data_IF_647141849843
#
_entry.id   IF_647141849843
#
_cell.length_a   1.000
_cell.length_b   1.000
_cell.length_c   1.000
_cell.angle_alpha   90.00
_cell.angle_beta   90.00
_cell.angle_gamma   90.00
#
_symmetry.space_group_name_H-M   'P 1'
#
loop_
_entity.id
_entity.type
_entity.pdbx_description
1 polymer ?
#
# COMPACT_ATOMS: atom_id res chain seq x y z
N UNK A 1 -5.27 15.32 13.67
CA UNK A 1 -6.42 14.50 12.92
C UNK A 1 -6.15 13.09 13.73
N UNK A 2 -7.18 12.59 14.39
CA UNK A 2 -6.93 11.06 14.64
C UNK A 2 -6.80 9.64 13.52
N UNK A 3 -6.01 9.24 12.78
CA UNK A 3 -6.39 8.75 12.03
C UNK A 3 -7.17 7.36 12.25
N UNK A 4 -7.03 7.07 13.23
CA UNK A 4 -8.09 5.63 14.16
C UNK A 4 -9.07 6.16 14.49
N UNK A 5 -9.74 7.15 14.19
CA UNK A 5 -11.89 7.54 13.92
C UNK A 5 -11.91 6.93 12.97
N UNK A 6 -13.22 6.19 13.08
CA UNK A 6 -13.94 5.95 11.93
C UNK A 6 -14.37 6.85 10.85
N UNK A 7 -14.43 8.12 10.92
CA UNK A 7 -14.59 9.22 10.58
C UNK A 7 -13.38 9.94 9.29
N UNK A 8 -12.19 9.58 9.83
CA UNK A 8 -11.30 9.64 9.43
C UNK A 8 -10.58 8.49 8.30
N UNK A 9 -10.85 7.14 8.74
CA UNK A 9 -10.62 6.22 7.73
C UNK A 9 -11.75 6.28 6.40
N UNK A 10 -12.69 7.05 6.84
CA UNK A 10 -14.17 6.92 5.74
C UNK A 10 -13.85 7.85 4.82
N UNK A 11 -13.35 8.61 5.36
CA UNK A 11 -12.97 9.89 4.70
C UNK A 11 -11.91 9.91 3.56
N UNK A 12 -10.65 9.36 4.24
CA UNK A 12 -9.68 8.79 3.86
C UNK A 12 -10.00 7.49 2.49
N UNK A 13 -10.82 6.76 2.74
CA UNK A 13 -11.19 5.76 1.86
C UNK A 13 -11.69 6.35 0.62
N UNK A 14 -12.96 7.28 0.90
CA UNK A 14 -13.94 8.09 -0.21
C UNK A 14 -12.75 8.98 -1.15
N UNK A 15 -11.70 9.58 0.01
CA UNK A 15 -10.81 10.79 -1.32
C UNK A 15 -9.68 9.40 -2.14
N UNK A 16 -9.25 8.53 -1.29
CA UNK A 16 -8.09 7.15 -2.20
C UNK A 16 -9.38 6.87 -3.27
N UNK A 17 -10.59 6.64 -3.37
CA UNK A 17 -11.34 6.00 -4.01
C UNK A 17 -12.17 7.04 -5.43
N UNK A 18 -11.94 8.53 -4.67
CA UNK A 18 -12.16 9.56 -5.58
C UNK A 18 -11.22 9.72 -6.85
N UNK A 19 -10.10 9.80 -6.23
CA UNK A 19 -8.60 9.98 -6.68
C UNK A 19 -8.30 8.71 -7.91
N UNK A 20 -8.77 7.45 -7.12
CA UNK A 20 -8.28 6.69 -8.16
C UNK A 20 -8.97 6.65 -9.41
N UNK A 21 -10.54 6.88 -9.06
CA UNK A 21 -11.64 6.90 -10.29
C UNK A 21 -11.35 8.27 -11.15
N UNK A 22 -10.40 8.67 -10.43
CA UNK A 22 -10.16 10.14 -11.70
C UNK A 22 -9.10 10.25 -12.32
N UNK A 23 -7.91 9.10 -11.89
CA UNK A 23 -6.96 8.96 -12.00
C UNK A 23 -6.58 8.12 -13.42
N UNK A 24 -8.10 6.89 -12.86
CA UNK A 24 -8.07 5.75 -14.16
C UNK A 24 -9.01 6.73 -15.16
N UNK A 25 -9.86 7.40 -15.00
CA UNK A 25 -10.86 8.13 -15.98
C UNK A 25 -9.59 8.80 -16.85
N UNK A 26 -8.34 8.98 -16.63
CA UNK A 26 -7.49 10.07 -17.18
C UNK A 26 -6.52 9.07 -18.11
N UNK A 27 -6.61 8.29 -17.49
CA UNK A 27 -5.35 7.10 -18.19
C UNK A 27 -6.19 6.75 -19.61
N UNK A 28 -7.67 6.29 -19.17
CA UNK A 28 -8.55 5.86 -20.22
C UNK A 28 -8.64 6.60 -21.44
N UNK A 29 -8.46 7.93 -21.36
CA UNK A 29 -8.56 8.93 -21.94
C UNK A 29 -6.83 9.43 -22.92
N UNK A 30 -6.30 8.15 -22.29
CA UNK A 30 -4.60 8.13 -23.45
C UNK A 30 -4.00 9.82 -22.66
N UNK A 31 -4.08 10.13 -21.85
CA UNK A 31 -3.16 11.57 -21.79
C UNK A 31 -2.38 11.40 -20.90
N UNK A 32 -2.15 10.15 -20.64
CA UNK A 32 -0.57 9.66 -19.67
C UNK A 32 -0.24 8.35 -20.02
N UNK A 33 1.09 8.03 -20.76
CA UNK A 33 1.73 7.36 -21.10
C UNK A 33 2.13 6.23 -20.03
N UNK A 34 1.61 5.82 -19.34
CA UNK A 34 2.66 4.40 -19.01
C UNK A 34 2.09 3.46 -19.40
N UNK A 35 3.23 2.57 -19.92
CA UNK A 35 3.04 1.61 -20.51
C UNK A 35 2.62 0.66 -20.13
N UNK A 36 1.80 -0.49 -20.06
CA UNK A 36 1.09 -1.22 -19.25
C UNK A 36 2.09 -2.97 -18.88
N UNK A 37 3.41 -2.88 -19.45
CA UNK A 37 3.77 -4.28 -19.17
C UNK A 37 5.21 -3.62 -18.25
N UNK A 38 4.98 -3.84 -16.84
CA UNK A 38 5.89 -3.81 -16.13
C UNK A 38 6.83 -5.30 -16.94
N UNK A 39 7.71 -5.20 -17.51
CA UNK A 39 8.84 -6.25 -17.89
C UNK A 39 9.55 -6.88 -16.36
N UNK A 40 9.09 -7.08 -15.57
CA UNK A 40 9.73 -7.68 -14.35
C UNK A 40 10.12 -8.92 -14.94
N UNK A 41 12.20 -9.27 -14.55
CA UNK A 41 12.60 -10.29 -14.68
C UNK A 41 12.06 -11.46 -13.60
N UNK A 42 12.07 -12.72 -14.26
CA UNK A 42 11.61 -13.87 -13.29
C UNK A 42 12.40 -14.11 -11.88
N UNK A 43 13.57 -13.70 -11.61
CA UNK A 43 13.48 -13.05 -10.19
C UNK A 43 12.91 -12.58 -9.50
N UNK A 44 12.22 -10.80 -10.13
CA UNK A 44 11.98 -10.06 -9.88
C UNK A 44 10.05 -10.98 -9.10
N UNK A 45 9.52 -11.58 -10.32
CA UNK A 45 8.54 -12.09 -9.85
C UNK A 45 8.52 -12.84 -8.99
N UNK A 46 9.72 -13.70 -8.93
CA UNK A 46 9.67 -14.98 -7.20
C UNK A 46 9.81 -13.90 -5.79
N UNK A 47 10.86 -12.83 -6.24
CA UNK A 47 10.51 -12.09 -5.44
C UNK A 47 9.48 -11.23 -4.75
N UNK A 48 8.87 -11.05 -5.53
CA UNK A 48 7.21 -10.25 -5.23
C UNK A 48 6.34 -10.87 -4.50
N UNK A 49 6.08 -12.76 -4.85
CA UNK A 49 5.33 -13.95 -4.73
C UNK A 49 5.93 -14.19 -3.24
N UNK A 50 6.96 -14.13 -2.67
CA UNK A 50 7.42 -14.00 -1.32
C UNK A 50 7.32 -12.72 -0.55
N UNK A 51 7.50 -11.49 -1.33
CA UNK A 51 7.20 -10.47 -0.38
C UNK A 51 6.14 -10.29 0.00
N UNK A 52 4.81 -10.54 -1.43
CA UNK A 52 3.68 -10.60 -0.95
C UNK A 52 2.88 -11.56 0.26
N UNK A 53 3.81 -12.71 0.57
CA UNK A 53 3.52 -13.14 1.42
C UNK A 53 4.17 -13.19 2.70
N UNK A 54 4.92 -12.35 3.16
CA UNK A 54 5.36 -12.11 4.13
C UNK A 54 5.04 -10.65 4.29
N UNK A 55 4.70 -9.89 3.54
CA UNK A 55 3.35 -8.56 4.02
C UNK A 55 2.04 -8.84 4.44
N UNK A 56 1.25 -10.44 4.06
CA UNK A 56 0.44 -11.07 4.45
C UNK A 56 0.70 -11.21 5.66
N UNK A 57 1.52 -11.98 6.09
CA UNK A 57 1.83 -12.24 7.62
C UNK A 57 2.31 -11.31 8.32
N UNK A 58 3.27 -10.15 8.32
CA UNK A 58 3.16 -9.01 8.90
C UNK A 58 2.26 -8.05 8.93
N UNK A 59 1.59 -7.90 7.71
CA UNK A 59 0.94 -6.55 7.59
C UNK A 59 -0.67 -7.02 8.34
N UNK A 60 -0.99 -8.13 7.89
CA UNK A 60 -2.80 -8.69 8.37
C UNK A 60 -2.38 -9.71 9.41
N UNK A 61 -2.01 -10.55 9.46
CA UNK A 61 -2.00 -11.95 10.59
C UNK A 61 -1.62 -11.25 12.12
N UNK A 62 -0.43 -10.90 12.10
CA UNK A 62 0.22 -9.48 13.24
C UNK A 62 -0.67 -9.11 13.83
N UNK A 63 -1.52 -7.89 13.08
CA UNK A 63 -2.60 -7.20 13.64
C UNK A 63 -3.73 -7.59 13.82
N UNK A 64 -4.53 -9.17 13.26
CA UNK A 64 -5.31 -10.01 13.72
C UNK A 64 -4.94 -10.04 14.81
N UNK A 65 -3.90 -11.04 15.15
CA UNK A 65 -3.81 -11.86 16.21
C UNK A 65 -3.68 -10.66 17.93
N UNK A 66 -3.18 -9.31 17.18
CA UNK A 66 -2.98 -8.37 18.49
C UNK A 66 -4.62 -8.03 18.58
N UNK A 67 -5.61 -7.44 17.62
CA UNK A 67 -6.67 -7.52 17.70
C UNK A 67 -7.45 -8.02 18.82
N UNK A 68 -7.17 -9.06 18.38
CA UNK A 68 -7.95 -10.64 19.65
C UNK A 68 -7.86 -10.46 20.62
N UNK A 69 -6.44 -10.12 21.07
CA UNK A 69 -5.31 -10.18 22.28
C UNK A 69 -5.83 -9.15 23.19
N UNK A 70 -6.41 -7.56 22.44
CA UNK A 70 -6.39 -6.91 22.84
C UNK A 70 -8.38 -6.11 22.97
N UNK A 71 -8.64 -7.32 22.96
CA UNK A 71 -10.01 -7.41 22.52
C UNK A 71 -11.08 -6.17 23.31
N UNK A 72 -10.66 -6.74 24.50
CA UNK A 72 -11.35 -5.98 25.81
C UNK A 72 -11.00 -4.50 26.17
N UNK A 73 -9.54 -3.80 25.18
CA UNK A 73 -9.52 -2.71 25.30
C UNK A 73 -10.13 -1.71 24.42
N UNK A 74 -11.17 -0.92 24.73
CA UNK A 74 -11.61 -0.14 23.69
C UNK A 74 -10.84 0.58 23.18
N UNK A 75 -9.52 1.19 22.78
CA UNK A 75 -9.50 2.32 22.02
C UNK A 75 -8.18 1.33 21.50
N UNK A 76 -7.40 0.02 21.89
CA UNK A 76 -6.71 -0.39 20.98
C UNK A 76 -7.63 -1.52 19.75
N UNK A 77 -9.13 -1.84 20.19
CA UNK A 77 -9.80 -2.66 19.67
C UNK A 77 -10.28 -1.71 18.43
N UNK A 78 -10.28 -0.56 18.49
CA UNK A 78 -10.64 0.42 17.82
C UNK A 78 -9.89 0.36 17.00
N UNK A 79 -8.40 1.11 17.38
CA UNK A 79 -7.46 0.91 16.29
C UNK A 79 -7.20 -0.17 15.22
N UNK A 80 -7.27 -1.42 15.52
CA UNK A 80 -6.88 -2.84 15.09
C UNK A 80 -7.96 -2.51 13.90
N UNK A 81 -9.57 -2.61 14.44
CA UNK A 81 -10.60 -2.26 13.33
C UNK A 81 -10.65 -1.37 12.24
N UNK A 82 -9.98 -0.26 12.92
CA UNK A 82 -9.85 0.97 11.87
C UNK A 82 -8.54 0.40 10.47
N UNK A 83 -7.35 -0.23 11.31
CA UNK A 83 -6.62 -0.55 10.43
C UNK A 83 -6.81 -1.70 9.40
N UNK A 84 -7.51 -2.75 10.14
CA UNK A 84 -7.55 -4.28 9.30
C UNK A 84 -8.71 -3.20 8.43
N UNK A 85 -9.93 -2.82 8.60
CA UNK A 85 -10.83 -1.97 7.73
C UNK A 85 -10.30 -0.99 6.63
N UNK A 86 -8.79 -0.71 7.10
CA UNK A 86 -8.38 -0.17 5.79
C UNK A 86 -7.53 -0.81 4.90
N UNK A 87 -6.79 -2.37 5.61
CA UNK A 87 -6.58 -3.07 4.55
C UNK A 87 -7.69 -3.60 3.62
N UNK A 88 -9.03 -4.49 3.96
CA UNK A 88 -9.61 -5.04 3.55
C UNK A 88 -10.88 -4.05 2.43
N UNK A 89 -10.55 -2.59 2.66
CA UNK A 89 -11.17 -1.28 1.41
C UNK A 89 -9.88 -1.32 0.57
N UNK A 90 -8.57 -1.33 1.15
CA UNK A 90 -7.67 -1.27 -0.10
C UNK A 90 -7.43 -2.55 -0.80
N UNK A 91 -7.49 -3.55 -0.15
CA UNK A 91 -7.64 -4.65 -1.33
C UNK A 91 -8.94 -5.03 -1.88
N UNK A 92 -10.01 -4.76 -1.70
CA UNK A 92 -11.10 -5.00 -2.50
C UNK A 92 -10.58 -3.70 -3.20
N UNK A 93 -10.57 -2.29 -3.34
CA UNK A 93 -10.08 -1.33 -4.10
C UNK A 93 -9.21 -1.80 -5.35
N UNK A 94 -7.82 -2.47 -4.75
CA UNK A 94 -7.12 -3.17 -5.79
C UNK A 94 -7.86 -4.02 -6.72
N UNK A 95 -8.35 -4.77 -6.34
CA UNK A 95 -9.65 -6.06 -7.11
C UNK A 95 -9.99 -5.68 -7.57
N UNK A 96 -11.03 -4.66 -7.33
CA UNK A 96 -12.47 -3.64 -8.61
C UNK A 96 -11.36 -2.90 -9.34
N UNK A 97 -10.46 -2.59 -9.60
CA UNK A 97 -9.63 -1.21 -10.23
C UNK A 97 -8.91 -2.02 -11.01
N UNK A 98 -8.18 -3.17 -10.82
CA UNK A 98 -7.31 -4.37 -11.80
C UNK A 98 -7.87 -4.69 -12.37
N UNK A 99 -9.28 -4.94 -12.58
CA UNK A 99 -10.09 -5.80 -13.09
C UNK A 99 -10.74 -4.15 -14.57
N UNK A 100 -10.71 -3.41 -13.89
CA UNK A 100 -11.74 -2.37 -14.69
C UNK A 100 -10.91 -1.22 -15.53
N UNK A 101 -9.23 -0.93 -14.96
CA UNK A 101 -8.46 -0.03 -15.46
C UNK A 101 -7.10 -0.52 -15.72
N UNK A 102 -5.95 -0.26 -15.59
CA UNK A 102 -4.98 -1.03 -15.37
C UNK A 102 -4.02 -1.21 -14.13
N UNK A 103 -3.08 -2.25 -14.21
CA UNK A 103 -1.96 -2.57 -13.30
C UNK A 103 -1.65 -1.57 -12.51
N UNK A 104 -1.22 -0.35 -13.13
CA UNK A 104 -0.33 1.06 -12.87
C UNK A 104 -1.21 1.74 -11.78
N UNK A 105 -2.93 2.04 -11.81
CA UNK A 105 -3.54 2.49 -10.82
C UNK A 105 -3.46 1.60 -9.63
N UNK A 106 -3.25 0.00 -9.53
CA UNK A 106 -3.33 -0.44 -8.67
C UNK A 106 -2.05 -0.30 -7.62
N UNK A 107 -0.98 0.05 -7.99
CA UNK A 107 0.32 0.87 -7.45
C UNK A 107 0.07 2.39 -6.80
N UNK A 108 -0.44 2.99 -7.41
CA UNK A 108 -1.06 4.07 -6.68
C UNK A 108 -1.81 3.68 -5.61
N UNK A 109 -3.35 3.19 -5.66
CA UNK A 109 -3.94 2.67 -4.38
C UNK A 109 -2.72 1.87 -3.35
N UNK A 110 -2.18 0.99 -3.89
CA UNK A 110 -1.60 0.65 -2.46
C UNK A 110 -0.18 1.76 -1.89
N UNK A 111 0.02 2.61 -3.13
CA UNK A 111 0.87 3.26 -2.16
C UNK A 111 0.16 4.36 -0.69
N UNK A 112 -0.81 5.17 -1.70
CA UNK A 112 -1.29 6.00 -1.02
C UNK A 112 -2.10 4.61 1.01
N UNK A 113 -2.61 3.75 0.72
CA UNK A 113 -3.07 2.82 1.93
C UNK A 113 -2.03 2.75 2.08
N UNK A 114 -0.39 2.25 1.83
CA UNK A 114 0.32 2.32 2.69
C UNK A 114 0.80 2.92 3.81
N UNK A 115 1.10 4.11 3.11
CA UNK A 115 1.14 5.34 3.74
C UNK A 115 0.33 5.79 4.84
N UNK A 116 -0.88 5.72 4.75
CA UNK A 116 -2.06 6.06 5.63
C UNK A 116 -1.96 5.00 6.86
N UNK A 117 -1.56 3.66 6.66
CA UNK A 117 -1.29 2.74 7.71
C UNK A 117 -0.10 2.60 8.39
N UNK A 118 0.91 3.25 7.90
CA UNK A 118 2.63 3.91 8.90
C UNK A 118 1.66 4.95 9.56
N UNK A 119 1.01 5.99 9.18
CA UNK A 119 -0.03 6.93 9.68
C UNK A 119 -0.70 6.48 11.38
N UNK A 120 -1.46 5.94 10.66
CA UNK A 120 -2.32 4.63 11.97
C UNK A 120 -1.25 4.10 12.74
N UNK A 121 -0.07 3.21 12.33
CA UNK A 121 0.57 2.51 13.18
C UNK A 121 1.24 3.17 14.34
N UNK A 122 2.22 4.61 13.51
CA UNK A 122 2.66 5.19 14.70
C UNK A 122 1.56 6.38 15.55
N UNK A 123 0.80 6.69 14.98
CA UNK A 123 -0.76 6.94 16.33
C UNK A 123 -0.88 6.06 16.59
N UNK A 124 -0.89 4.89 16.77
CA UNK A 124 -1.06 3.40 17.41
C UNK A 124 0.05 3.51 18.75
N UNK A 125 0.89 3.65 17.87
CA UNK A 125 2.42 3.19 19.31
C UNK A 125 2.42 4.46 20.04
N UNK A 126 1.44 5.46 19.79
CA UNK A 126 1.69 6.61 20.72
C UNK A 126 0.44 6.48 21.98
N UNK A 127 -0.92 5.12 21.72
CA UNK A 127 -2.05 5.40 22.37
C UNK A 127 -1.97 5.27 23.84
N UNK A 128 -1.15 3.96 23.75
CA UNK A 128 -0.87 2.98 25.29
C UNK A 128 0.05 3.10 25.52
N UNK A 129 0.21 2.55 26.89
CA UNK A 129 1.83 2.08 27.39
C UNK A 129 2.03 0.73 26.85
N UNK A 130 2.35 -0.38 25.86
CA UNK A 130 2.54 -1.55 25.37
C UNK A 130 3.27 -2.28 26.86
N UNK A 131 3.36 -3.63 26.74
CA UNK A 131 3.79 -4.49 27.30
C UNK A 131 5.32 -4.78 26.06
N UNK A 132 6.14 -5.17 26.34
CA UNK A 132 7.60 -5.24 25.38
C UNK A 132 7.24 -6.19 24.35
N UNK A 133 6.34 -7.74 24.29
CA UNK A 133 6.87 -8.28 23.44
C UNK A 133 5.48 -7.77 21.98
N UNK A 134 4.37 -6.94 22.55
CA UNK A 134 3.43 -6.57 21.85
C UNK A 134 3.88 -4.79 20.86
N UNK A 135 4.88 -3.94 21.87
CA UNK A 135 5.68 -3.33 21.13
C UNK A 135 6.75 -3.27 20.05
N UNK A 136 7.18 -4.30 20.46
CA UNK A 136 8.37 -4.92 19.01
C UNK A 136 7.67 -5.43 18.18
N UNK A 137 6.69 -6.09 18.32
CA UNK A 137 5.30 -6.25 16.62
C UNK A 137 4.85 -5.52 16.00
N UNK A 138 4.68 -4.39 17.14
CA UNK A 138 3.95 -2.64 16.59
C UNK A 138 5.06 -2.00 15.65
N UNK A 139 6.42 -2.50 16.05
CA UNK A 139 7.70 -1.52 15.33
C UNK A 139 8.13 -2.58 14.42
N UNK A 140 7.74 -3.77 14.30
CA UNK A 140 8.00 -4.67 13.33
C UNK A 140 7.39 -4.57 12.57
N UNK A 141 5.72 -4.37 12.46
CA UNK A 141 4.64 -4.33 11.50
C UNK A 141 5.17 -2.49 11.05
N UNK A 142 5.12 -1.46 11.65
CA UNK A 142 5.60 -0.20 11.07
C UNK A 142 6.59 -0.41 10.36
N UNK A 143 7.87 -1.08 10.89
CA UNK A 143 8.99 -1.20 10.01
C UNK A 143 9.25 -1.62 8.70
N UNK A 144 8.35 -3.02 8.62
CA UNK A 144 7.94 -3.95 7.66
C UNK A 144 7.27 -3.10 6.50
N UNK A 145 6.05 -1.85 6.89
CA UNK A 145 5.21 -0.69 5.90
C UNK A 145 6.11 0.18 5.15
N UNK A 146 6.86 0.39 6.31
CA UNK A 146 8.24 1.92 5.61
C UNK A 146 8.93 1.16 4.69
N UNK A 147 9.44 -0.29 4.85
CA UNK A 147 10.41 -0.97 3.79
C UNK A 147 9.31 -1.25 2.61
N UNK A 148 7.71 -1.67 2.92
CA UNK A 148 7.36 -1.48 1.85
C UNK A 148 6.89 -0.32 0.76
N UNK A 149 7.25 0.55 1.65
CA UNK A 149 6.98 2.09 0.52
C UNK A 149 7.98 2.07 -0.50
N UNK A 150 9.05 1.94 0.24
CA UNK A 150 10.55 2.06 -0.04
C UNK A 150 10.37 1.35 -1.52
N UNK A 151 9.82 -0.24 -1.48
CA UNK A 151 10.09 -1.59 -2.27
C UNK A 151 9.13 -1.03 -3.62
N UNK A 152 7.89 -0.23 -3.31
CA UNK A 152 7.02 0.24 -4.09
C UNK A 152 7.59 1.21 -4.83
N UNK A 153 8.18 2.52 -4.08
CA UNK A 153 8.74 3.58 -4.81
C UNK A 153 9.71 3.36 -5.75
N UNK A 154 10.42 1.92 -5.67
CA UNK A 154 11.96 1.89 -6.04
C UNK A 154 11.49 1.24 -7.30
N UNK A 155 10.26 0.22 -7.67
CA UNK A 155 9.67 -0.19 -8.79
C UNK A 155 8.81 0.28 -9.32
N UNK A 156 8.25 1.39 -9.12
CA UNK A 156 7.69 1.83 -9.68
C UNK A 156 8.38 3.39 -10.73
N UNK A 157 9.62 3.23 -10.12
CA UNK A 157 11.01 4.24 -10.55
C UNK A 157 11.15 3.82 -12.05
N UNK A 158 11.36 2.13 -12.89
CA UNK A 158 11.32 2.05 -13.90
C UNK A 158 10.08 2.10 -15.03
N UNK A 159 8.84 2.24 -14.80
CA UNK A 159 7.50 2.55 -15.46
C UNK A 159 7.46 3.98 -15.37
N UNK A 160 8.33 5.10 -14.74
CA UNK A 160 8.19 6.61 -14.72
C UNK A 160 9.03 6.78 -15.29
N UNK A 161 10.38 6.69 -15.76
CA UNK A 161 11.32 6.99 -16.19
C UNK A 161 11.24 6.16 -17.76
N UNK A 162 10.46 6.93 -19.25
CA UNK A 162 10.80 6.10 -20.27
C UNK A 162 12.02 5.48 -20.22
N UNK A 163 12.44 4.87 -21.03
CA UNK A 163 13.52 4.23 -21.84
C UNK A 163 14.09 5.59 -22.43
N UNK A 164 15.14 6.28 -22.10
CA UNK A 164 15.77 6.89 -22.73
C UNK A 164 16.41 6.55 -23.97
N UNK A 165 15.60 5.86 -25.22
CA UNK A 165 15.83 5.87 -26.06
C UNK A 165 17.06 5.56 -26.52
N UNK A 166 18.31 4.65 -26.46
CA UNK A 166 19.08 4.74 -27.19
C UNK A 166 19.56 5.54 -28.15
N UNK A 167 20.19 6.59 -28.19
CA UNK A 167 20.28 7.39 -29.38
C UNK A 167 21.37 6.12 -30.00
N UNK A 168 20.54 5.76 -30.77
CA UNK A 168 21.41 4.97 -32.07
C UNK A 168 22.27 6.49 -33.26
N UNK A 169 23.32 6.69 -33.01
CA UNK A 169 23.62 7.17 -34.28
C UNK A 169 24.10 5.56 -34.97
N UNK A 170 23.37 4.85 -35.50
CA UNK A 170 23.55 4.54 -36.68
C UNK A 170 23.77 5.72 -38.03
N UNK A 171 24.34 5.78 -38.26
CA UNK A 171 24.74 6.03 -39.59
C UNK A 171 24.35 7.11 -40.51
N UNK A 172 25.17 8.28 -40.72
CA UNK A 172 25.20 9.03 -41.92
C UNK A 172 26.90 8.62 -42.64
N UNK A 173 26.80 8.35 -43.49
CA UNK A 173 28.21 7.54 -44.48
C UNK A 173 29.19 8.87 -44.02
#
# INVERSE_FOLDING_TARGET
MNPNNWLSVFSFCAIATLLSISYGWLVKKEKLPFNSIMAFNDTQLQFMKIWVNVALVIGVIIPVIMWIVFWNTPILRQFFSCYLLAVVVQLACEISFSRTFCKSVVVIIGTLYTGFRIWQLWSGLQLVTYSQPWLGLLWLVLLFWIANMIMLTTMAIPSILPKLDSYSFSDEE
#
